data_IF_314019397875
#
_entry.id   IF_314019397875
#
_cell.length_a   1.000
_cell.length_b   1.000
_cell.length_c   1.000
_cell.angle_alpha   90.00
_cell.angle_beta   90.00
_cell.angle_gamma   90.00
#
_symmetry.space_group_name_H-M   'P 1'
#
loop_
_entity.id
_entity.type
_entity.pdbx_description
1 polymer ?
#
# COMPACT_ATOMS: atom_id res chain seq x y z
N UNK A 1 6.79 28.33 31.05
CA UNK A 1 8.23 28.50 29.47
C UNK A 1 8.55 27.06 29.14
N UNK A 2 7.74 27.20 28.23
CA UNK A 2 8.11 25.59 27.40
C UNK A 2 8.18 25.86 25.95
N UNK A 3 9.50 25.88 25.36
CA UNK A 3 9.95 26.34 24.15
C UNK A 3 9.96 24.50 23.34
N UNK A 4 9.59 24.45 22.41
CA UNK A 4 9.64 22.92 21.81
C UNK A 4 10.12 23.76 20.12
N UNK A 5 11.13 22.80 19.69
CA UNK A 5 11.74 23.79 18.67
C UNK A 5 11.22 22.89 17.48
N UNK A 6 10.78 23.36 16.72
CA UNK A 6 11.14 23.49 14.90
C UNK A 6 11.18 22.10 14.07
N UNK A 7 10.32 21.94 13.65
CA UNK A 7 10.01 21.58 12.46
C UNK A 7 9.15 23.19 11.32
N UNK A 8 9.83 24.08 11.17
CA UNK A 8 9.35 25.16 10.00
C UNK A 8 9.12 23.86 8.78
N UNK A 9 7.86 23.85 8.75
CA UNK A 9 6.58 23.50 7.64
C UNK A 9 6.15 24.57 7.46
N UNK A 10 5.53 24.36 6.24
CA UNK A 10 5.33 25.96 5.85
C UNK A 10 3.42 25.71 6.48
N UNK A 11 3.03 24.91 7.05
CA UNK A 11 1.90 24.75 7.92
C UNK A 11 1.87 25.39 9.39
N UNK A 12 3.19 25.37 9.90
CA UNK A 12 3.08 25.75 11.18
C UNK A 12 2.78 26.86 11.07
N UNK A 13 2.89 27.60 10.40
CA UNK A 13 2.16 29.45 10.82
C UNK A 13 0.71 29.56 10.63
N UNK A 14 0.47 28.49 9.78
CA UNK A 14 -1.19 28.20 9.25
C UNK A 14 -2.00 28.09 10.43
N UNK A 15 -1.72 26.69 11.03
CA UNK A 15 -2.72 26.34 12.40
C UNK A 15 -2.30 27.66 13.51
N UNK A 16 -1.09 28.33 13.89
CA UNK A 16 -0.75 29.11 14.62
C UNK A 16 -1.76 30.47 14.66
N UNK A 17 -1.75 30.77 13.26
CA UNK A 17 -2.83 31.58 12.79
C UNK A 17 -4.44 31.15 12.76
N UNK A 18 -5.20 30.32 12.73
CA UNK A 18 -6.22 29.94 13.21
C UNK A 18 -6.38 29.23 14.26
N UNK A 19 -5.75 29.52 15.32
CA UNK A 19 -5.83 28.96 16.93
C UNK A 19 -5.95 27.21 16.60
N UNK A 20 -5.58 26.60 15.79
CA UNK A 20 -5.40 24.91 15.59
C UNK A 20 -4.53 25.13 16.59
N UNK A 21 -4.70 24.11 17.63
CA UNK A 21 -3.83 23.05 18.46
C UNK A 21 -3.70 22.02 17.62
N UNK A 22 -2.41 21.57 17.01
CA UNK A 22 -1.96 20.12 16.82
C UNK A 22 -1.05 19.31 17.62
N UNK A 23 -2.16 18.06 17.98
CA UNK A 23 -1.05 16.93 18.75
C UNK A 23 -0.97 16.17 18.00
N UNK A 24 0.32 15.73 17.35
CA UNK A 24 0.83 15.29 16.69
C UNK A 24 1.47 13.51 17.20
N UNK A 25 1.98 12.95 16.71
CA UNK A 25 1.80 11.55 17.73
C UNK A 25 0.96 10.93 18.79
N UNK A 26 -0.05 11.42 18.81
CA UNK A 26 -1.27 11.07 20.28
C UNK A 26 -2.17 10.01 19.44
N UNK A 27 -1.89 8.88 19.75
CA UNK A 27 -3.44 8.12 19.33
C UNK A 27 -4.04 8.39 19.96
N UNK A 28 -5.84 8.31 19.66
CA UNK A 28 -7.31 8.34 20.93
C UNK A 28 -7.10 6.52 20.94
N UNK A 29 -7.20 6.14 22.40
CA UNK A 29 -7.78 4.54 22.40
C UNK A 29 -9.09 4.20 22.46
N UNK A 30 -9.81 5.45 22.96
CA UNK A 30 -11.10 5.31 23.65
C UNK A 30 -12.16 6.69 23.37
N UNK A 31 -13.30 6.34 22.92
CA UNK A 31 -14.06 7.64 23.21
C UNK A 31 -15.14 7.27 24.10
N UNK A 32 -15.39 7.93 25.16
CA UNK A 32 -16.52 7.79 26.39
C UNK A 32 -17.26 9.49 25.65
N UNK A 33 -18.61 9.06 24.73
CA UNK A 33 -19.57 10.20 24.29
C UNK A 33 -20.00 10.79 25.46
N UNK A 34 -21.03 9.86 26.21
CA UNK A 34 -21.43 10.08 27.63
C UNK A 34 -20.45 11.30 28.92
N UNK A 35 -19.73 11.09 29.39
CA UNK A 35 -18.75 11.75 29.79
C UNK A 35 -18.07 12.83 28.97
N UNK A 36 -18.10 12.54 27.53
CA UNK A 36 -17.43 13.78 26.45
C UNK A 36 -15.70 13.68 26.76
N UNK A 37 -15.29 12.61 26.97
CA UNK A 37 -13.83 12.35 26.64
C UNK A 37 -13.15 11.70 26.06
N UNK A 38 -12.00 11.74 25.85
CA UNK A 38 -11.05 10.97 24.75
C UNK A 38 -10.13 10.42 25.78
N UNK A 39 -9.52 9.31 25.48
CA UNK A 39 -8.11 8.56 26.28
C UNK A 39 -7.36 8.19 24.89
N UNK A 40 -5.86 9.02 25.60
CA UNK A 40 -4.80 8.56 24.43
C UNK A 40 -4.37 6.96 24.82
N UNK A 41 -3.23 6.75 23.94
CA UNK A 41 -2.36 6.21 24.19
C UNK A 41 -1.33 5.42 25.66
N UNK A 42 -0.94 6.92 25.47
CA UNK A 42 -0.16 7.14 26.89
C UNK A 42 -0.96 7.34 28.32
N UNK A 43 -2.06 7.49 28.11
CA UNK A 43 -3.20 7.17 29.53
C UNK A 43 -3.96 8.41 29.73
N UNK A 44 -3.33 9.68 28.72
CA UNK A 44 -3.82 10.82 28.79
C UNK A 44 -5.35 11.08 28.82
N UNK A 45 -5.93 11.87 29.17
CA UNK A 45 -7.58 12.54 28.75
C UNK A 45 -7.91 13.50 28.20
N UNK A 46 -8.74 13.74 27.48
CA UNK A 46 -8.73 15.14 27.01
C UNK A 46 -10.17 14.98 27.20
N UNK A 47 -10.96 15.97 27.75
CA UNK A 47 -12.50 16.60 27.70
C UNK A 47 -12.75 17.72 26.32
N UNK A 48 -14.15 17.24 25.71
CA UNK A 48 -14.47 17.78 24.43
C UNK A 48 -15.91 18.70 24.58
N UNK A 49 -16.31 19.34 23.85
CA UNK A 49 -17.52 20.01 23.73
C UNK A 49 -18.22 19.16 22.27
N UNK A 50 -17.60 19.25 21.32
CA UNK A 50 -18.11 18.34 20.00
C UNK A 50 -16.88 17.50 19.67
N UNK A 51 -16.99 16.28 18.92
CA UNK A 51 -16.24 15.58 18.54
C UNK A 51 -16.20 15.34 16.90
N UNK A 52 -15.36 15.66 16.24
CA UNK A 52 -15.52 14.91 15.00
C UNK A 52 -14.04 13.53 14.88
N UNK A 53 -15.10 12.81 14.42
CA UNK A 53 -13.97 11.34 13.92
C UNK A 53 -14.14 11.91 12.77
N UNK A 54 -12.56 12.04 12.52
CA UNK A 54 -11.53 11.92 11.08
C UNK A 54 -10.51 10.43 10.71
N UNK A 55 -10.99 9.42 11.42
CA UNK A 55 -9.52 8.68 11.69
C UNK A 55 -9.41 7.89 10.60
N UNK A 56 -9.60 8.42 9.30
CA UNK A 56 -10.19 7.69 8.14
C UNK A 56 -10.10 5.97 8.22
N UNK A 57 -9.27 5.14 7.26
CA UNK A 57 -9.46 3.78 7.07
C UNK A 57 -8.37 3.41 7.95
N UNK A 58 -8.14 1.81 7.55
CA UNK A 58 -6.82 1.23 7.30
C UNK A 58 -7.04 0.20 6.15
N UNK A 59 -5.43 -0.18 5.56
CA UNK A 59 -5.60 -1.18 4.74
C UNK A 59 -6.31 -2.67 5.02
N UNK A 60 -6.80 -3.19 4.42
CA UNK A 60 -7.58 -4.97 4.84
C UNK A 60 -6.53 -5.60 4.76
N UNK A 61 -6.51 -6.35 6.13
CA UNK A 61 -5.69 -7.40 6.01
C UNK A 61 -5.75 -8.50 5.60
N UNK A 62 -4.35 -9.28 4.93
CA UNK A 62 -4.81 -10.32 4.15
C UNK A 62 -4.43 -11.87 4.69
N UNK A 63 -6.07 -11.92 4.99
CA UNK A 63 -5.77 -13.37 6.04
C UNK A 63 -6.23 -14.87 4.86
N UNK A 64 -4.46 -15.33 4.64
CA UNK A 64 -4.31 -15.45 3.34
C UNK A 64 -3.07 -16.60 4.70
N UNK A 65 -2.66 -17.58 3.55
CA UNK A 65 -1.51 -18.45 4.07
C UNK A 65 -0.21 -17.68 3.35
N UNK A 66 0.47 -17.72 4.30
CA UNK A 66 1.68 -17.15 3.78
C UNK A 66 1.70 -15.40 3.51
N UNK A 67 0.76 -14.81 4.41
CA UNK A 67 -0.02 -13.44 4.03
C UNK A 67 1.19 -12.64 4.84
N UNK A 68 2.53 -13.45 6.23
CA UNK A 68 3.23 -12.68 7.00
C UNK A 68 4.41 -12.71 6.44
N UNK A 69 4.72 -13.68 4.76
CA UNK A 69 6.10 -13.24 4.48
C UNK A 69 6.86 -11.83 4.25
N UNK A 70 7.66 -12.29 4.09
CA UNK A 70 8.27 -10.88 3.85
C UNK A 70 8.03 -10.25 2.21
N UNK A 71 8.17 -8.78 1.77
CA UNK A 71 7.58 -8.37 1.02
C UNK A 71 6.35 -8.48 0.21
N UNK A 72 5.54 -8.85 1.45
CA UNK A 72 4.22 -8.46 1.28
C UNK A 72 3.74 -6.66 1.69
N UNK A 73 3.38 -5.84 0.93
CA UNK A 73 2.94 -4.45 1.36
C UNK A 73 1.66 -3.92 1.13
N UNK A 74 1.16 -3.58 1.78
CA UNK A 74 -0.38 -2.25 1.75
C UNK A 74 0.50 -1.12 1.57
N UNK A 75 -0.37 -0.30 1.07
CA UNK A 75 -0.23 0.77 0.65
C UNK A 75 -1.43 1.53 1.36
N UNK A 76 -1.35 2.61 2.12
CA UNK A 76 -2.22 3.60 2.87
C UNK A 76 -1.76 4.94 3.49
N UNK A 77 -0.41 4.75 3.75
CA UNK A 77 0.70 5.55 4.48
C UNK A 77 1.99 5.57 3.90
N UNK A 78 2.46 7.12 4.21
CA UNK A 78 3.56 7.71 3.92
C UNK A 78 4.73 6.71 3.70
N UNK A 79 4.65 6.13 4.76
CA UNK A 79 5.84 5.03 5.29
C UNK A 79 5.94 3.67 4.88
N UNK A 80 4.87 3.39 4.57
CA UNK A 80 4.31 2.23 3.61
C UNK A 80 4.81 2.41 2.17
N UNK A 81 4.07 3.58 1.44
CA UNK A 81 5.00 3.44 0.37
C UNK A 81 6.31 3.87 -0.22
N UNK A 82 7.25 4.32 1.10
CA UNK A 82 8.87 4.55 1.37
C UNK A 82 9.24 3.06 1.36
N UNK A 83 8.54 2.08 2.15
CA UNK A 83 9.45 0.48 2.34
C UNK A 83 9.08 0.09 0.82
N UNK A 84 8.00 0.20 0.23
CA UNK A 84 7.42 -0.28 -1.00
C UNK A 84 8.78 -0.38 -2.03
N UNK A 85 8.90 1.09 -2.12
CA UNK A 85 9.82 2.02 -3.18
C UNK A 85 10.86 1.47 -2.79
N UNK A 86 12.02 1.24 -1.64
CA UNK A 86 13.31 0.53 -1.36
C UNK A 86 12.86 -0.63 -2.14
N UNK A 87 12.12 -1.49 -1.71
CA UNK A 87 12.05 -2.71 -2.45
C UNK A 87 12.01 -3.01 -3.81
N UNK A 88 11.24 -2.15 -4.16
CA UNK A 88 10.74 -2.01 -6.02
C UNK A 88 12.15 -2.01 -6.09
N UNK A 89 12.96 -1.01 -5.54
CA UNK A 89 14.35 -1.30 -6.66
C UNK A 89 15.20 -2.04 -7.05
N UNK A 90 14.64 -3.33 -6.02
CA UNK A 90 15.59 -4.32 -6.31
C UNK A 90 14.80 -4.96 -6.82
N UNK A 91 13.90 -5.41 -7.08
CA UNK A 91 12.52 -6.37 -7.48
C UNK A 91 12.63 -6.18 -9.31
N UNK A 92 12.59 -7.07 -9.77
CA UNK A 92 12.14 -7.37 -11.14
C UNK A 92 10.65 -7.50 -11.34
N UNK A 93 10.18 -8.19 -10.73
CA UNK A 93 8.57 -8.74 -10.83
C UNK A 93 7.38 -8.20 -9.49
N UNK A 94 6.33 -7.75 -10.09
CA UNK A 94 5.76 -7.04 -8.27
C UNK A 94 4.05 -7.61 -9.12
N UNK A 95 3.29 -8.38 -8.26
CA UNK A 95 2.17 -9.18 -7.96
C UNK A 95 1.48 -7.69 -6.96
N UNK A 96 0.21 -7.62 -8.01
CA UNK A 96 -0.76 -6.72 -7.28
C UNK A 96 -2.02 -6.87 -6.88
N UNK A 97 -2.38 -7.08 -6.02
CA UNK A 97 -3.58 -7.45 -5.55
C UNK A 97 -4.92 -6.72 -5.26
N UNK A 98 -5.76 -6.34 -6.41
CA UNK A 98 -6.93 -5.85 -7.03
C UNK A 98 -6.65 -4.63 -8.04
N UNK A 99 -8.02 -4.70 -8.82
CA UNK A 99 -7.93 -3.58 -9.74
C UNK A 99 -8.83 -2.65 -9.78
N UNK A 100 -8.39 -1.92 -8.35
CA UNK A 100 -8.74 -0.47 -8.15
C UNK A 100 -7.94 0.94 -8.45
N UNK A 101 -8.39 2.25 -8.01
CA UNK A 101 -7.40 3.24 -7.89
C UNK A 101 -6.27 2.73 -7.74
N UNK A 102 -6.07 2.21 -6.41
CA UNK A 102 -4.53 2.44 -5.97
C UNK A 102 -3.59 1.35 -6.89
N UNK A 103 -4.57 0.54 -6.78
CA UNK A 103 -3.60 -0.62 -7.42
C UNK A 103 -3.07 -0.67 -9.07
N UNK A 104 -4.01 -0.01 -9.30
CA UNK A 104 -4.22 0.12 -10.95
C UNK A 104 -2.86 1.76 -11.22
N UNK A 105 -2.63 2.71 -10.25
CA UNK A 105 -1.96 3.84 -10.04
C UNK A 105 -0.12 3.11 -9.94
N UNK A 106 -0.40 2.12 -8.57
CA UNK A 106 1.02 1.36 -8.48
C UNK A 106 1.48 0.19 -9.82
N UNK A 107 -0.01 -0.23 -10.16
CA UNK A 107 0.33 -1.19 -11.24
C UNK A 107 1.27 0.22 -12.45
N UNK A 108 0.90 0.85 -12.65
CA UNK A 108 1.39 2.00 -14.29
C UNK A 108 2.81 2.73 -13.55
N UNK A 109 2.88 2.76 -12.20
CA UNK A 109 4.31 3.94 -11.23
C UNK A 109 5.26 2.24 -11.49
N UNK A 110 5.12 1.43 -10.91
CA UNK A 110 5.51 0.01 -11.02
C UNK A 110 6.33 -0.31 -12.44
N UNK A 111 5.43 -0.47 -13.49
CA UNK A 111 5.97 -0.65 -14.75
C UNK A 111 6.81 0.19 -15.30
N UNK A 112 6.44 1.93 -14.99
CA UNK A 112 7.18 2.79 -15.47
C UNK A 112 8.64 2.59 -15.06
N UNK A 113 8.71 2.07 -13.68
CA UNK A 113 10.33 1.72 -13.35
C UNK A 113 11.08 0.32 -13.84
N UNK A 114 10.21 -0.33 -14.72
CA UNK A 114 10.51 -1.52 -15.70
C UNK A 114 10.80 -2.87 -14.65
N UNK A 115 9.48 -2.54 -13.99
CA UNK A 115 9.31 -4.14 -12.96
C UNK A 115 8.00 -5.00 -14.09
N UNK A 116 8.33 -6.27 -14.18
CA UNK A 116 7.25 -6.97 -14.52
C UNK A 116 6.40 -6.95 -13.74
N UNK A 117 5.49 -6.36 -14.16
CA UNK A 117 3.61 -5.95 -13.15
C UNK A 117 2.39 -7.48 -13.66
N UNK A 118 2.37 -8.05 -12.62
CA UNK A 118 0.84 -8.57 -13.03
C UNK A 118 -0.08 -8.21 -11.89
N UNK A 119 -1.30 -7.68 -12.35
CA UNK A 119 -2.70 -7.48 -11.99
C UNK A 119 -3.42 -8.84 -11.23
N UNK A 120 -3.94 -9.10 -10.25
CA UNK A 120 -4.82 -10.38 -9.96
C UNK A 120 -5.79 -9.12 -9.40
N UNK A 121 -6.95 -9.97 -9.85
CA UNK A 121 -8.46 -9.49 -9.80
C UNK A 121 -9.75 -9.90 -9.69
N UNK A 122 -10.62 -10.32 -8.79
CA UNK A 122 -11.88 -10.74 -8.96
C UNK A 122 -12.75 -10.51 -10.25
N UNK A 123 -12.52 -9.49 -10.64
CA UNK A 123 -13.70 -8.82 -11.74
C UNK A 123 -13.21 -8.87 -12.93
N UNK A 124 -13.90 -8.71 -14.09
CA UNK A 124 -13.53 -9.56 -15.46
C UNK A 124 -12.79 -8.16 -16.07
N UNK A 125 -12.87 -6.81 -15.21
CA UNK A 125 -11.98 -5.99 -16.09
C UNK A 125 -11.88 -4.75 -14.88
N UNK A 126 -10.91 -4.19 -15.22
CA UNK A 126 -10.52 -3.12 -13.80
C UNK A 126 -11.85 -2.34 -13.97
N UNK A 127 -11.93 -1.58 -12.55
CA UNK A 127 -12.96 -0.60 -12.35
C UNK A 127 -14.34 -1.08 -12.67
N UNK A 128 -14.47 -1.97 -12.81
CA UNK A 128 -15.89 -2.73 -13.47
C UNK A 128 -17.13 -1.87 -12.70
N UNK A 129 -17.05 -1.97 -11.07
CA UNK A 129 -18.12 -2.27 -10.38
C UNK A 129 -18.64 -0.46 -10.58
N UNK A 130 -17.60 0.46 -10.65
CA UNK A 130 -17.63 1.90 -10.85
C UNK A 130 -17.62 2.56 -12.11
N UNK A 131 -17.28 2.13 -12.84
CA UNK A 131 -16.98 3.00 -14.29
C UNK A 131 -17.61 2.08 -15.39
N UNK A 132 -18.17 0.74 -15.04
CA UNK A 132 -18.65 -0.11 -15.88
C UNK A 132 -17.55 -0.95 -16.86
N UNK A 133 -17.50 -2.01 -17.83
CA UNK A 133 -16.82 -2.73 -18.34
C UNK A 133 -16.19 -2.34 -19.51
N UNK A 134 -17.42 -0.86 -20.29
CA UNK A 134 -16.26 -0.43 -21.74
C UNK A 134 -15.15 0.21 -21.38
N UNK A 135 -15.33 0.96 -20.00
CA UNK A 135 -14.62 1.83 -19.55
C UNK A 135 -13.34 0.92 -18.86
N UNK A 136 -13.83 0.02 -18.32
CA UNK A 136 -12.56 -0.84 -17.97
C UNK A 136 -11.89 -1.75 -18.96
N UNK A 137 -12.21 -1.99 -19.70
CA UNK A 137 -11.39 -2.47 -21.19
C UNK A 137 -10.59 -1.36 -21.77
N UNK A 138 -10.87 0.14 -21.68
CA UNK A 138 -10.08 0.92 -22.25
C UNK A 138 -8.81 0.95 -21.14
N UNK A 139 -9.13 0.99 -19.82
CA UNK A 139 -7.72 1.20 -18.57
C UNK A 139 -7.21 -0.23 -18.88
N UNK A 140 -7.47 -1.38 -18.84
CA UNK A 140 -7.05 -2.96 -19.17
C UNK A 140 -6.13 -2.68 -20.35
N UNK A 141 -6.66 -2.38 -21.42
CA UNK A 141 -5.83 -2.24 -22.75
C UNK A 141 -4.71 -1.28 -22.75
N UNK A 142 -4.85 -0.09 -21.96
CA UNK A 142 -3.81 1.14 -21.97
C UNK A 142 -2.96 0.77 -20.88
N UNK A 143 -3.05 -0.10 -19.85
CA UNK A 143 -2.04 -0.81 -18.63
C UNK A 143 -1.16 -2.28 -19.25
N UNK A 144 -1.86 -3.06 -20.42
CA UNK A 144 -1.42 -3.76 -21.37
C UNK A 144 -0.28 -3.50 -22.15
N UNK A 145 -0.99 -2.09 -22.48
CA UNK A 145 0.23 -1.71 -23.56
C UNK A 145 1.74 -1.12 -23.27
N UNK A 146 1.40 -0.95 -21.59
CA UNK A 146 2.47 -0.66 -21.22
C UNK A 146 3.23 -1.43 -20.22
N UNK A 147 2.77 -2.81 -20.59
CA UNK A 147 3.77 -4.30 -20.09
C UNK A 147 2.84 -4.87 -18.81
N UNK A 148 1.52 -4.27 -18.20
CA UNK A 148 0.77 -4.59 -17.12
C UNK A 148 0.65 -5.98 -17.25
N UNK A 149 0.07 -7.08 -17.10
CA UNK A 149 -0.56 -8.26 -17.38
C UNK A 149 -1.07 -8.30 -16.35
N UNK A 150 -2.28 -9.15 -16.83
CA UNK A 150 -3.83 -9.13 -15.90
C UNK A 150 -4.16 -10.47 -16.12
N UNK A 151 -4.48 -11.16 -14.22
CA UNK A 151 -5.09 -12.17 -13.78
C UNK A 151 -6.78 -12.31 -13.35
N UNK A 152 -7.25 -12.01 -14.45
CA UNK A 152 -8.57 -11.41 -14.08
C UNK A 152 -9.64 -12.70 -13.55
N UNK A 153 -10.67 -12.37 -12.68
CA UNK A 153 -11.64 -13.85 -12.71
C UNK A 153 -10.67 -14.52 -11.61
N UNK A 154 -9.70 -14.29 -10.96
CA UNK A 154 -9.51 -15.15 -10.37
C UNK A 154 -8.94 -14.53 -8.72
N UNK A 155 -8.54 -14.87 -7.70
CA UNK A 155 -8.38 -14.59 -6.34
C UNK A 155 -7.20 -15.48 -6.08
N UNK A 156 -6.14 -15.19 -5.53
CA UNK A 156 -4.89 -15.46 -4.64
C UNK A 156 -5.28 -16.30 -3.51
N UNK A 157 -4.89 -17.88 -2.99
CA UNK A 157 -5.75 -18.30 -2.29
C UNK A 157 -4.00 -18.36 -1.32
N UNK A 158 -2.83 -18.42 -1.62
CA UNK A 158 -1.97 -17.90 -1.11
C UNK A 158 -0.44 -17.76 -1.46
N UNK A 159 0.08 -17.45 -0.48
CA UNK A 159 1.54 -17.17 -0.77
C UNK A 159 2.34 -18.07 -0.65
N UNK A 160 3.78 -18.10 -1.39
CA UNK A 160 4.76 -19.09 -1.56
C UNK A 160 5.98 -18.59 -1.17
N UNK A 161 7.03 -18.88 -0.26
CA UNK A 161 8.25 -18.80 -0.25
C UNK A 161 8.79 -19.11 0.75
N UNK A 162 10.34 -19.16 1.03
CA UNK A 162 11.00 -19.13 1.86
C UNK A 162 11.73 -17.78 2.84
N UNK A 163 10.73 -17.44 3.83
CA UNK A 163 11.39 -16.16 4.96
C UNK A 163 10.11 -15.02 3.87
N UNK A 164 10.91 -15.08 2.63
CA UNK A 164 10.51 -13.91 1.50
C UNK A 164 9.54 -14.46 0.73
N UNK A 165 8.30 -13.37 0.24
CA UNK A 165 7.13 -14.12 -0.87
C UNK A 165 8.34 -14.51 -2.82
N UNK A 166 7.96 -15.18 -2.83
CA UNK A 166 8.46 -16.03 -3.88
C UNK A 166 7.39 -16.54 -5.26
N UNK A 167 6.21 -16.68 -4.89
CA UNK A 167 4.90 -16.58 -5.38
C UNK A 167 3.59 -16.50 -4.56
N UNK A 168 2.85 -16.07 -5.91
CA UNK A 168 1.32 -15.67 -5.46
C UNK A 168 0.33 -16.87 -6.01
N UNK A 169 -0.11 -18.03 -5.56
CA UNK A 169 -0.78 -18.82 -5.98
C UNK A 169 -2.26 -18.49 -5.98
N UNK A 170 -2.91 -18.78 -7.42
CA UNK A 170 -4.36 -18.59 -7.77
C UNK A 170 -5.08 -19.75 -7.34
N UNK A 171 -6.38 -19.31 -6.99
CA UNK A 171 -7.54 -20.35 -7.16
C UNK A 171 -7.62 -21.42 -8.41
N UNK A 172 -7.07 -21.56 -9.56
CA UNK A 172 -6.96 -22.21 -10.36
C UNK A 172 -5.99 -22.99 -10.93
N UNK A 173 -4.82 -22.65 -9.51
CA UNK A 173 -3.20 -22.83 -9.75
C UNK A 173 -2.16 -22.31 -10.37
N UNK A 174 -2.85 -21.93 -10.70
CA UNK A 174 -1.56 -20.78 -11.88
C UNK A 174 -0.63 -19.94 -10.57
N UNK A 175 0.94 -19.80 -10.93
CA UNK A 175 1.17 -19.42 -10.16
C UNK A 175 2.41 -17.90 -10.70
N UNK A 176 1.77 -16.94 -10.09
CA UNK A 176 2.44 -15.74 -10.55
C UNK A 176 3.69 -15.49 -9.61
N UNK A 177 5.17 -15.73 -10.51
CA UNK A 177 6.45 -16.11 -9.86
C UNK A 177 6.75 -14.50 -9.44
N UNK A 178 7.30 -14.08 -8.16
CA UNK A 178 8.17 -13.02 -7.93
C UNK A 178 9.79 -13.48 -7.92
N UNK A 179 9.96 -12.90 -9.29
CA UNK A 179 11.35 -13.26 -9.13
C UNK A 179 12.58 -12.29 -8.32
N UNK A 180 13.26 -12.58 -6.99
CA UNK A 180 14.64 -12.27 -7.01
C UNK A 180 15.27 -12.39 -6.96
N UNK A 181 16.03 -12.18 -8.07
CA UNK A 181 17.45 -12.34 -8.32
C UNK A 181 18.53 -11.25 -9.00
N UNK A 182 19.36 -11.11 -8.71
CA UNK A 182 20.93 -10.71 -9.05
C UNK A 182 21.41 -10.94 -10.11
N UNK A 183 21.99 -10.49 -11.31
CA UNK A 183 21.72 -11.28 -12.45
C UNK A 183 23.50 -11.91 -11.65
N UNK A 184 23.54 -13.40 -12.04
CA UNK A 184 25.29 -14.10 -11.59
C UNK A 184 25.92 -13.65 -12.76
N UNK A 185 25.70 -12.27 -13.72
CA UNK A 185 26.82 -12.75 -14.61
C UNK A 185 27.64 -11.65 -14.32
N UNK A 186 28.16 -10.69 -13.14
CA UNK A 186 28.70 -10.16 -12.81
C UNK A 186 29.98 -10.82 -11.50
N UNK A 187 29.81 -12.25 -11.34
CA UNK A 187 30.71 -12.54 -10.63
C UNK A 187 31.52 -13.75 -11.03
N UNK A 188 31.18 -13.51 -12.53
CA UNK A 188 32.94 -14.26 -13.10
C UNK A 188 33.92 -13.73 -14.06
N UNK A 189 34.16 -12.77 -13.13
CA UNK A 189 35.10 -11.70 -14.12
C UNK A 189 36.24 -12.46 -13.41
N UNK A 190 37.04 -13.10 -14.83
CA UNK A 190 38.44 -13.72 -13.90
C UNK A 190 39.54 -12.61 -15.13
N UNK A 191 40.79 -12.12 -14.17
CA UNK A 191 41.38 -11.65 -14.96
C UNK A 191 42.02 -12.20 -15.93
N UNK A 192 42.49 -11.78 -17.05
CA UNK A 192 43.46 -12.27 -17.75
C UNK A 192 44.45 -11.84 -17.75
#
# INVERSE_FOLDING_TARGET
MFSFGTAVSAFGTFYQQHGIEVLSDRYVTQVDAEAKTLTFSDGHTLSYDALLLATGGKAKPLDLLGADLENIFTLHQAGEAAALLEKAQKAQKAVILGASFIGMEVAASLSQQGLEVTVVSLGTVPFEPILGKQVGQIFQRTHEKKGVRFKLGHKIERFEGDGAVEAAVLDNGDRCKLIWSWPESVLNWQPT
#
